data_IF_564573051952
#
_entry.id   IF_564573051952
#
_cell.length_a   1.000
_cell.length_b   1.000
_cell.length_c   1.000
_cell.angle_alpha   90.00
_cell.angle_beta   90.00
_cell.angle_gamma   90.00
#
_symmetry.space_group_name_H-M   'P 1'
#
loop_
_entity.id
_entity.type
_entity.pdbx_description
1 polymer ?
#
# COMPACT_ATOMS: atom_id res chain seq x y z
N UNK A 1 -17.44 27.58 -10.07
CA UNK A 1 -15.30 27.61 -9.79
C UNK A 1 -15.68 27.44 -7.93
N UNK A 2 -15.45 26.62 -7.21
CA UNK A 2 -15.02 26.36 -5.70
C UNK A 2 -14.14 25.31 -5.47
N UNK A 3 -14.16 24.12 -6.41
CA UNK A 3 -12.90 23.38 -6.27
C UNK A 3 -11.46 23.66 -6.15
N UNK A 4 -11.34 24.71 -6.51
CA UNK A 4 -9.86 24.88 -6.50
C UNK A 4 -8.83 25.45 -4.90
N UNK A 5 -9.85 25.83 -4.23
CA UNK A 5 -9.21 26.54 -2.63
C UNK A 5 -8.70 25.36 -1.29
N UNK A 6 -9.29 24.01 -2.11
CA UNK A 6 -9.74 23.29 -1.00
C UNK A 6 -8.46 21.99 -1.28
N UNK A 7 -8.33 21.93 -2.29
CA UNK A 7 -7.43 20.82 -3.15
C UNK A 7 -6.20 20.68 -3.03
N UNK A 8 -5.28 21.69 -2.94
CA UNK A 8 -3.71 22.13 -2.94
C UNK A 8 -3.31 21.07 -1.34
N UNK A 9 -3.88 21.30 -0.67
CA UNK A 9 -2.95 20.67 1.00
C UNK A 9 -3.92 19.38 1.03
N UNK A 10 -2.82 18.32 1.90
CA UNK A 10 -3.73 17.58 2.78
C UNK A 10 -4.62 17.66 4.26
N UNK A 11 -4.49 19.08 4.81
CA UNK A 11 -4.30 19.50 5.83
C UNK A 11 -5.89 19.97 5.75
N UNK A 12 -6.24 20.69 4.48
CA UNK A 12 -7.26 21.37 4.31
C UNK A 12 -8.56 20.77 4.01
N UNK A 13 -9.56 20.84 5.11
CA UNK A 13 -11.11 20.12 5.04
C UNK A 13 -11.95 20.99 3.92
N UNK A 14 -12.54 20.47 3.12
CA UNK A 14 -13.63 21.36 2.61
C UNK A 14 -14.70 21.41 3.55
N UNK A 15 -15.69 22.67 3.12
CA UNK A 15 -16.89 22.97 3.58
C UNK A 15 -18.17 21.11 4.00
N UNK A 16 -17.44 20.57 3.19
CA UNK A 16 -18.33 19.28 3.17
C UNK A 16 -17.45 18.28 3.82
N UNK A 17 -16.96 18.38 4.75
CA UNK A 17 -16.22 17.70 6.07
C UNK A 17 -15.32 16.21 4.77
N UNK A 18 -15.13 16.97 3.97
CA UNK A 18 -14.03 15.81 2.56
C UNK A 18 -12.63 16.42 2.24
N UNK A 19 -11.84 15.59 2.87
CA UNK A 19 -10.24 15.62 2.40
C UNK A 19 -10.00 15.52 0.97
N UNK A 20 -10.06 15.98 -0.09
CA UNK A 20 -9.74 15.76 -1.38
C UNK A 20 -8.75 15.22 -1.60
N UNK A 21 -7.27 15.43 -1.52
CA UNK A 21 -6.00 14.89 -1.43
C UNK A 21 -6.09 13.29 -1.59
N UNK A 22 -6.99 12.96 -0.18
CA UNK A 22 -6.85 11.83 0.40
C UNK A 22 -8.03 11.00 -0.90
N UNK A 23 -9.01 11.40 -1.30
CA UNK A 23 -9.68 11.22 -2.48
C UNK A 23 -9.03 10.77 -3.90
N UNK A 24 -8.24 11.58 -4.19
CA UNK A 24 -7.01 11.88 -5.60
C UNK A 24 -6.32 10.88 -5.23
N UNK A 25 -5.87 10.59 -4.43
CA UNK A 25 -4.59 9.54 -3.77
C UNK A 25 -5.69 7.84 -3.92
N UNK A 26 -6.96 8.02 -3.86
CA UNK A 26 -7.60 6.72 -3.66
C UNK A 26 -8.42 6.11 -5.29
N UNK A 27 -8.53 7.52 -6.18
CA UNK A 27 -8.39 7.62 -7.67
C UNK A 27 -7.10 6.62 -8.07
N UNK A 28 -5.93 7.34 -7.62
CA UNK A 28 -4.78 6.83 -8.37
C UNK A 28 -4.15 5.51 -8.14
N UNK A 29 -5.39 5.02 -6.76
CA UNK A 29 -4.85 3.97 -6.91
C UNK A 29 -6.06 2.54 -7.69
N UNK A 30 -6.63 2.94 -8.25
CA UNK A 30 -7.95 2.70 -9.50
C UNK A 30 -7.49 2.67 -11.04
N UNK A 31 -6.85 3.72 -10.81
CA UNK A 31 -5.92 3.36 -12.14
C UNK A 31 -5.28 2.35 -12.44
N UNK A 32 -4.19 1.84 -10.97
CA UNK A 32 -3.74 0.84 -11.24
C UNK A 32 -4.39 -0.64 -11.74
N UNK A 33 -3.41 -1.10 -12.68
CA UNK A 33 -3.66 -2.54 -13.07
C UNK A 33 -4.80 -3.63 -11.74
N UNK A 34 -5.73 -4.53 -12.00
CA UNK A 34 -6.57 -4.86 -11.09
C UNK A 34 -5.86 -6.38 -10.49
N UNK A 35 -5.82 -6.41 -8.88
CA UNK A 35 -5.74 -7.39 -8.22
C UNK A 35 -6.17 -8.00 -7.27
N UNK A 36 -6.48 -9.73 -7.22
CA UNK A 36 -7.14 -9.98 -6.59
C UNK A 36 -6.61 -10.74 -5.46
N UNK A 37 -6.86 -11.37 -4.30
CA UNK A 37 -6.70 -11.83 -3.29
C UNK A 37 -7.65 -12.96 -2.87
N UNK A 38 -7.41 -13.92 -3.24
CA UNK A 38 -8.45 -14.87 -1.91
C UNK A 38 -7.45 -15.98 -0.74
N UNK A 39 -8.55 -15.94 0.07
CA UNK A 39 -8.03 -17.04 0.97
C UNK A 39 -9.11 -18.12 1.39
N UNK A 40 -8.17 -19.31 1.59
CA UNK A 40 -8.73 -20.26 2.46
C UNK A 40 -8.71 -20.50 3.87
N UNK A 41 -8.39 -21.86 4.02
CA UNK A 41 -8.67 -22.55 5.13
C UNK A 41 -7.50 -22.19 5.59
N UNK A 42 -6.18 -22.74 4.43
CA UNK A 42 -5.42 -23.41 4.84
C UNK A 42 -3.97 -22.80 4.07
N UNK A 43 -5.15 -21.55 2.54
CA UNK A 43 -3.88 -21.12 1.44
C UNK A 43 -4.45 -19.84 1.73
N UNK A 44 -3.81 -18.71 1.50
CA UNK A 44 -3.96 -17.55 0.56
C UNK A 44 -2.89 -17.16 -0.55
N UNK A 45 -4.00 -16.82 -1.78
CA UNK A 45 -3.42 -16.70 -3.23
C UNK A 45 -4.14 -15.31 -3.90
N UNK A 46 -2.70 -14.92 -4.29
CA UNK A 46 -2.71 -13.70 -4.78
C UNK A 46 -2.35 -13.64 -6.13
N UNK A 47 -3.29 -12.64 -6.96
CA UNK A 47 -3.48 -12.65 -8.37
C UNK A 47 -3.17 -11.95 -9.14
N UNK A 48 -2.27 -10.72 -10.15
CA UNK A 48 -2.45 -9.65 -10.47
C UNK A 48 -2.06 -9.24 -11.81
N UNK A 49 -2.71 -8.67 -11.99
CA UNK A 49 -2.59 -8.50 -13.48
C UNK A 49 -0.87 -7.58 -13.94
N UNK A 50 -0.39 -8.13 -14.82
CA UNK A 50 0.79 -7.62 -15.36
C UNK A 50 0.27 -6.36 -16.54
N UNK A 51 0.57 -5.11 -16.41
CA UNK A 51 0.19 -4.49 -18.13
C UNK A 51 1.78 -4.03 -18.43
N UNK A 52 2.22 -4.19 -19.74
CA UNK A 52 2.89 -4.19 -20.45
C UNK A 52 2.66 -2.61 -21.17
N UNK A 53 3.73 -1.59 -20.72
CA UNK A 53 3.42 0.01 -21.90
C UNK A 53 3.66 -0.48 -23.46
N UNK A 54 4.69 -1.40 -23.65
CA UNK A 54 4.51 -1.94 -25.35
C UNK A 54 4.96 -3.61 -25.51
N UNK A 55 5.02 -3.82 -26.50
CA UNK A 55 5.13 -5.76 -26.63
C UNK A 55 7.17 -5.95 -26.49
N UNK A 56 7.74 -4.39 -26.66
CA UNK A 56 9.08 -5.16 -26.15
C UNK A 56 9.47 -4.24 -24.34
N UNK A 57 8.79 -3.71 -23.69
CA UNK A 57 8.52 -3.46 -22.28
C UNK A 57 8.20 -5.05 -21.51
N UNK A 58 9.61 -4.76 -20.66
CA UNK A 58 8.80 -5.81 -19.64
C UNK A 58 8.18 -5.81 -18.56
N UNK A 59 7.39 -6.59 -18.42
CA UNK A 59 6.03 -6.34 -17.24
C UNK A 59 6.95 -6.17 -15.77
N UNK A 60 5.69 -4.96 -15.71
CA UNK A 60 6.12 -4.88 -13.96
C UNK A 60 5.81 -5.44 -13.34
N UNK A 61 6.52 -5.91 -12.04
CA UNK A 61 6.26 -6.64 -10.80
C UNK A 61 4.97 -6.44 -9.96
N UNK A 62 4.29 -6.60 -9.86
CA UNK A 62 3.28 -6.43 -9.20
C UNK A 62 3.31 -7.28 -7.90
N UNK A 63 3.04 -8.15 -7.54
CA UNK A 63 3.61 -9.07 -6.68
C UNK A 63 5.38 -8.94 -5.99
N UNK A 64 5.62 -8.83 -4.98
CA UNK A 64 6.68 -8.50 -4.03
C UNK A 64 6.50 -9.57 -2.75
N UNK A 65 7.95 -10.26 -2.41
CA UNK A 65 8.23 -11.15 -1.53
C UNK A 65 8.36 -10.04 -0.43
N UNK A 66 7.70 -10.56 0.99
CA UNK A 66 8.21 -9.69 1.75
C UNK A 66 8.67 -10.61 2.68
N UNK A 67 8.39 -12.04 3.17
CA UNK A 67 8.68 -13.21 4.25
C UNK A 67 8.31 -14.31 3.87
N UNK A 68 9.11 -15.17 4.22
CA UNK A 68 8.52 -16.76 3.98
C UNK A 68 7.09 -17.22 4.03
N UNK A 69 6.27 -16.07 4.72
CA UNK A 69 5.08 -16.99 5.18
C UNK A 69 4.04 -15.39 4.49
N UNK A 70 4.79 -13.91 4.13
CA UNK A 70 4.40 -13.10 3.95
C UNK A 70 4.38 -12.33 1.97
N UNK A 71 3.55 -12.20 1.30
CA UNK A 71 3.43 -12.27 0.03
C UNK A 71 2.94 -10.62 0.01
N UNK A 72 3.09 -9.53 -0.53
CA UNK A 72 2.29 -8.32 -1.06
C UNK A 72 1.67 -8.53 -2.56
N UNK A 73 0.63 -7.77 -2.93
CA UNK A 73 0.05 -6.91 -4.39
C UNK A 73 -0.17 -5.97 -4.09
N UNK A 74 0.42 -5.25 -5.69
CA UNK A 74 0.29 -3.58 -5.44
C UNK A 74 -0.39 -3.47 -6.24
N UNK A 75 -1.51 -1.85 -6.34
CA UNK A 75 -2.15 -1.62 -7.24
C UNK A 75 -1.88 0.07 -7.18
N UNK A 76 -1.69 0.97 -8.07
CA UNK A 76 -1.16 1.96 -7.58
C UNK A 76 0.55 2.42 -7.96
N UNK A 77 0.86 3.51 -7.16
CA UNK A 77 2.06 3.83 -7.76
C UNK A 77 3.51 3.01 -7.11
N UNK A 78 4.03 2.29 -7.99
CA UNK A 78 5.58 1.27 -7.67
C UNK A 78 6.06 1.90 -6.81
N UNK A 79 6.57 3.36 -6.62
CA UNK A 79 7.67 3.83 -6.37
C UNK A 79 6.98 3.97 -4.21
N UNK A 80 5.87 4.39 -4.50
CA UNK A 80 5.24 4.14 -2.83
C UNK A 80 5.52 2.67 -2.11
N UNK A 81 4.64 2.15 -3.46
CA UNK A 81 4.77 0.07 -3.12
C UNK A 81 6.33 -0.34 -2.70
N UNK A 82 7.45 0.04 -3.36
CA UNK A 82 8.37 -0.28 -3.16
C UNK A 82 8.98 0.57 -1.57
N UNK A 83 8.68 1.11 -1.29
CA UNK A 83 9.24 2.01 0.22
C UNK A 83 8.25 1.31 1.12
N UNK A 84 7.01 0.78 1.03
CA UNK A 84 6.47 0.36 1.76
C UNK A 84 6.86 -1.59 2.38
N UNK A 85 6.88 -2.16 0.55
CA UNK A 85 7.73 -3.24 0.71
C UNK A 85 8.88 -3.82 1.66
N UNK A 86 10.20 -2.44 1.40
CA UNK A 86 11.12 -2.39 2.29
C UNK A 86 11.12 -2.24 3.46
N UNK A 87 10.20 -1.43 3.86
CA UNK A 87 9.77 -1.56 5.64
C UNK A 87 9.09 -2.57 6.14
N UNK A 88 7.87 -3.38 5.90
CA UNK A 88 7.70 -4.45 5.67
C UNK A 88 8.59 -5.72 6.08
N UNK A 89 9.71 -5.54 5.03
CA UNK A 89 11.15 -6.70 5.07
C UNK A 89 11.58 -5.98 6.51
N UNK A 90 12.04 -4.93 6.92
CA UNK A 90 12.62 -4.49 7.76
C UNK A 90 12.01 -5.33 9.13
N UNK A 91 10.95 -4.67 9.55
CA UNK A 91 9.36 -5.33 10.84
C UNK A 91 9.69 -6.82 10.67
N UNK A 92 9.99 -7.77 9.75
CA UNK A 92 10.07 -9.08 9.53
C UNK A 92 11.17 -9.69 9.78
N UNK A 93 12.32 -8.76 9.64
CA UNK A 93 13.64 -8.77 10.02
C UNK A 93 13.87 -9.07 11.35
N UNK A 94 13.21 -7.37 11.61
CA UNK A 94 13.83 -6.98 12.95
C UNK A 94 12.64 -8.05 14.00
N UNK A 95 11.94 -8.25 14.17
CA UNK A 95 11.23 -9.41 14.33
C UNK A 95 11.77 -10.96 14.99
N UNK A 96 12.47 -11.65 13.72
CA UNK A 96 12.88 -12.52 13.85
C UNK A 96 14.59 -12.62 14.12
N UNK A 97 14.88 -11.03 14.23
CA UNK A 97 16.20 -10.83 14.76
C UNK A 97 15.87 -11.09 16.64
N UNK A 98 14.62 -10.51 17.15
CA UNK A 98 14.87 -10.14 18.52
C UNK A 98 14.04 -11.13 19.07
N UNK A 99 13.12 -11.32 18.76
CA UNK A 99 12.32 -13.07 18.73
C UNK A 99 12.04 -14.37 18.63
N UNK A 100 13.07 -14.57 17.51
CA UNK A 100 13.49 -15.66 16.71
C UNK A 100 12.29 -16.50 15.87
N UNK A 101 11.21 -15.94 15.60
CA UNK A 101 9.82 -15.44 15.25
C UNK A 101 8.97 -14.87 14.08
N UNK A 102 8.45 -15.43 13.31
CA UNK A 102 8.01 -14.78 12.11
C UNK A 102 6.77 -13.81 12.27
N UNK A 103 7.22 -12.37 12.17
CA UNK A 103 5.91 -11.51 12.29
C UNK A 103 4.04 -12.02 12.37
N UNK A 104 3.62 -12.11 13.08
CA UNK A 104 1.98 -12.05 12.34
C UNK A 104 1.63 -11.11 11.82
N UNK A 105 0.68 -11.34 10.73
CA UNK A 105 0.44 -10.65 9.73
C UNK A 105 -0.54 -9.67 10.43
N UNK A 106 -1.24 -9.59 11.17
CA UNK A 106 -2.36 -9.02 11.54
C UNK A 106 -1.30 -7.71 12.39
N UNK A 107 0.00 -8.17 12.95
CA UNK A 107 0.74 -6.88 13.62
C UNK A 107 1.12 -6.32 12.66
N UNK A 108 2.25 -6.91 11.64
CA UNK A 108 2.76 -6.21 10.35
C UNK A 108 1.67 -5.34 10.16
N UNK A 109 0.48 -5.47 9.76
CA UNK A 109 -0.90 -4.72 9.40
C UNK A 109 -0.99 -3.62 9.77
N UNK A 110 -1.12 -3.78 11.23
CA UNK A 110 -1.05 -2.53 12.06
C UNK A 110 0.07 -1.68 11.79
N UNK A 111 1.30 -2.34 12.26
CA UNK A 111 2.48 -1.51 11.90
C UNK A 111 2.30 -0.38 10.45
N UNK A 112 2.09 -1.38 9.28
CA UNK A 112 1.73 -0.72 8.36
C UNK A 112 0.79 0.89 8.47
N UNK A 113 -0.47 0.53 9.38
CA UNK A 113 -1.66 1.33 9.30
C UNK A 113 -1.23 2.51 10.27
N UNK A 114 0.17 2.34 11.62
CA UNK A 114 0.15 2.86 11.84
C UNK A 114 1.04 3.96 11.39
N UNK A 115 2.00 3.47 10.04
CA UNK A 115 3.01 4.04 9.63
C UNK A 115 2.54 5.36 8.49
N UNK A 116 1.57 4.30 7.94
CA UNK A 116 0.94 5.10 6.63
C UNK A 116 -0.05 6.03 6.90
N UNK A 117 -1.02 5.99 8.08
CA UNK A 117 -1.86 7.10 8.67
C UNK A 117 -0.89 8.49 8.96
N UNK A 118 0.23 8.03 9.92
CA UNK A 118 1.68 9.66 10.63
C UNK A 118 2.03 9.72 9.05
N UNK A 119 2.21 9.19 8.19
CA UNK A 119 3.28 9.65 7.18
C UNK A 119 2.37 10.55 6.09
N UNK A 120 1.52 10.01 5.32
CA UNK A 120 0.53 10.73 4.41
C UNK A 120 -0.41 11.39 4.98
N UNK A 121 -1.39 11.17 6.24
CA UNK A 121 -2.79 11.54 6.45
C UNK A 121 -3.34 12.54 7.71
N UNK A 122 -1.82 12.43 9.00
CA UNK A 122 -2.42 12.90 10.04
C UNK A 122 -0.80 13.19 10.57
N UNK A 123 -0.35 14.44 10.82
CA UNK A 123 -0.52 15.29 11.63
C UNK A 123 -1.87 15.33 12.32
N UNK A 124 -2.59 14.12 12.83
CA UNK A 124 -3.66 14.23 13.99
C UNK A 124 -3.13 12.99 15.59
N UNK A 125 -2.41 13.72 16.17
CA UNK A 125 -3.09 14.26 17.29
C UNK A 125 -2.99 15.60 18.21
#
# INVERSE_FOLDING_TARGET
>A
QFRNQYDNDVTVWSPQGRIHQIEYAMEAVKQGSATVGLKSKTHAVLVALKRAQSELAAHQKKILYVDNHIGISIAGLTADARLLCNFMRQECLDSRFVFDRPLPVSRLVSLIGSSILFAYTCYTF
#
